data_IF_375553659565
#
_entry.id   IF_375553659565
#
_cell.length_a   1.000
_cell.length_b   1.000
_cell.length_c   1.000
_cell.angle_alpha   90.00
_cell.angle_beta   90.00
_cell.angle_gamma   90.00
#
_symmetry.space_group_name_H-M   'P 1'
#
loop_
_entity.id
_entity.type
_entity.pdbx_description
1 polymer ?
#
# COMPACT_ATOMS: atom_id res chain seq x y z
N UNK A 1 10.01 -15.35 9.38
CA UNK A 1 9.98 -14.33 8.14
C UNK A 1 9.12 -13.25 8.84
N UNK A 2 9.28 -12.16 7.90
CA UNK A 2 8.43 -11.20 8.28
C UNK A 2 7.21 -11.18 8.17
N UNK A 3 5.94 -11.09 8.62
CA UNK A 3 4.78 -10.86 8.22
C UNK A 3 4.02 -9.39 8.15
N UNK A 4 4.69 -8.41 7.94
CA UNK A 4 4.67 -6.89 8.39
C UNK A 4 5.51 -6.46 8.83
N UNK A 5 5.37 -5.02 8.53
CA UNK A 5 6.44 -3.92 8.85
C UNK A 5 5.84 -2.92 8.70
N UNK A 6 6.84 -1.73 8.72
CA UNK A 6 6.34 -0.32 8.09
C UNK A 6 7.62 0.24 7.29
N UNK A 7 6.99 1.18 6.15
CA UNK A 7 7.04 1.62 5.01
C UNK A 7 7.37 3.28 5.10
N UNK A 8 7.95 3.91 4.92
CA UNK A 8 7.95 5.44 4.61
C UNK A 8 8.69 5.99 3.63
N UNK A 9 9.08 6.96 3.30
CA UNK A 9 9.11 7.68 2.37
C UNK A 9 10.68 7.84 2.78
N UNK A 10 11.88 8.19 2.09
CA UNK A 10 13.13 8.36 2.20
C UNK A 10 12.89 10.09 3.24
N UNK A 11 14.03 9.80 4.56
CA UNK A 11 14.37 10.71 5.68
C UNK A 11 12.89 11.09 6.43
N UNK A 12 11.89 9.95 5.99
CA UNK A 12 10.43 10.73 7.18
C UNK A 12 11.09 10.64 8.56
N UNK A 13 10.68 11.14 9.30
CA UNK A 13 9.58 12.17 9.30
C UNK A 13 10.06 13.67 8.45
N UNK A 14 11.21 13.80 8.39
CA UNK A 14 11.64 15.01 7.39
C UNK A 14 11.14 14.79 6.20
N UNK A 15 11.62 16.04 5.31
CA UNK A 15 11.46 16.04 4.11
C UNK A 15 11.89 14.83 3.08
N UNK A 16 11.41 14.24 2.02
CA UNK A 16 11.61 13.39 1.09
C UNK A 16 12.85 14.27 0.21
N UNK A 17 13.49 13.59 -0.82
CA UNK A 17 14.47 14.04 -1.40
C UNK A 17 13.47 14.27 -2.63
N UNK A 18 13.96 14.84 -3.81
CA UNK A 18 13.55 14.59 -5.08
C UNK A 18 14.01 13.75 -6.08
N UNK A 19 13.62 13.34 -7.42
CA UNK A 19 13.99 12.06 -8.23
C UNK A 19 14.83 10.78 -7.79
N UNK A 20 13.61 10.67 -6.81
CA UNK A 20 13.65 9.13 -5.54
C UNK A 20 12.51 8.42 -6.24
N UNK A 21 13.03 6.99 -6.89
CA UNK A 21 12.10 6.21 -7.10
C UNK A 21 12.30 4.54 -6.40
N UNK A 22 11.55 4.38 -5.12
CA UNK A 22 11.47 3.43 -4.22
C UNK A 22 10.35 2.62 -4.43
N UNK A 23 10.57 1.22 -4.80
CA UNK A 23 9.23 0.34 -4.92
C UNK A 23 9.67 -0.85 -3.65
N UNK A 24 8.10 -1.21 -3.34
CA UNK A 24 8.54 -2.39 -2.07
C UNK A 24 7.17 -3.55 -2.49
N UNK A 25 8.30 -4.58 -2.77
CA UNK A 25 7.56 -5.58 -3.15
C UNK A 25 7.22 -6.26 -2.01
N UNK A 26 5.91 -6.43 -1.76
CA UNK A 26 5.12 -6.98 -0.51
C UNK A 26 4.52 -8.45 -1.00
N UNK A 27 4.78 -9.57 -0.18
CA UNK A 27 4.67 -10.76 -0.28
C UNK A 27 4.26 -11.45 1.29
N UNK A 28 2.83 -11.79 1.14
CA UNK A 28 2.33 -12.46 2.16
C UNK A 28 2.53 -14.21 2.04
N UNK A 29 2.16 -14.98 2.78
CA UNK A 29 2.44 -16.43 3.17
C UNK A 29 1.08 -16.82 2.54
N UNK A 30 1.29 -17.94 1.81
CA UNK A 30 0.05 -18.65 1.25
C UNK A 30 -1.30 -18.49 1.82
N UNK A 31 -2.56 -18.20 1.62
CA UNK A 31 -3.52 -18.13 2.19
C UNK A 31 -3.45 -16.53 2.62
N UNK A 32 -2.99 -16.25 2.62
CA UNK A 32 -2.94 -14.41 2.97
C UNK A 32 -2.79 -13.58 2.10
N UNK A 33 -3.19 -12.25 2.37
CA UNK A 33 -3.13 -11.39 1.71
C UNK A 33 -2.53 -10.04 2.50
N UNK A 34 -2.30 -9.06 1.67
CA UNK A 34 -1.47 -7.99 2.23
C UNK A 34 -2.04 -7.21 2.29
N UNK A 35 -1.91 -6.47 3.32
CA UNK A 35 -3.70 -5.31 4.09
C UNK A 35 -2.17 -4.14 4.86
N UNK A 36 -2.49 -2.72 4.01
CA UNK A 36 -1.49 -1.85 3.98
C UNK A 36 -2.47 -0.32 4.76
N UNK A 37 -1.87 -0.29 5.58
CA UNK A 37 -2.46 0.92 6.34
C UNK A 37 -1.67 2.24 6.18
N UNK A 38 -2.38 3.14 5.86
CA UNK A 38 -1.31 4.66 5.79
C UNK A 38 -1.96 5.64 6.87
N UNK A 39 -0.52 5.54 7.50
CA UNK A 39 -0.92 6.48 8.53
C UNK A 39 -0.44 7.95 8.43
N UNK A 40 0.17 8.28 7.76
CA UNK A 40 0.38 10.01 7.68
C UNK A 40 0.76 9.99 5.51
N UNK A 41 0.51 10.98 5.28
CA UNK A 41 0.44 10.70 4.16
C UNK A 41 0.82 12.48 3.15
N UNK A 42 1.91 12.93 3.64
CA UNK A 42 2.03 14.69 2.67
C UNK A 42 2.84 14.32 1.49
N UNK A 43 2.51 14.66 0.54
CA UNK A 43 3.25 14.45 -1.08
C UNK A 43 3.11 16.13 -1.68
N UNK A 44 3.34 16.44 -2.56
CA UNK A 44 3.27 17.49 -3.41
C UNK A 44 1.95 16.87 -4.08
N UNK A 45 0.84 18.40 -3.68
CA UNK A 45 0.00 18.48 -4.57
C UNK A 45 -0.53 18.32 -6.01
N UNK A 46 -1.23 17.97 -6.45
CA UNK A 46 -1.43 17.51 -8.02
C UNK A 46 -2.42 17.17 -8.16
N UNK A 47 -3.42 17.73 -9.08
CA UNK A 47 -4.77 16.99 -9.51
C UNK A 47 -4.81 15.74 -10.54
N UNK A 48 -3.67 15.45 -10.73
CA UNK A 48 -3.45 14.34 -11.57
C UNK A 48 -2.51 13.36 -10.94
N UNK A 49 -1.62 13.82 -9.55
CA UNK A 49 -0.86 13.20 -9.53
C UNK A 49 0.42 12.35 -10.33
N UNK A 50 0.93 13.87 -11.15
CA UNK A 50 2.05 13.31 -12.23
C UNK A 50 3.40 13.73 -11.79
N UNK A 51 3.67 14.61 -10.53
CA UNK A 51 4.43 14.89 -9.79
C UNK A 51 5.25 14.03 -8.89
N UNK A 52 4.63 13.78 -7.63
CA UNK A 52 5.27 13.01 -6.83
C UNK A 52 3.96 12.04 -6.02
N UNK A 53 4.17 10.65 -6.05
CA UNK A 53 2.67 9.87 -6.01
C UNK A 53 3.59 9.14 -5.03
N UNK A 54 2.54 8.11 -4.48
CA UNK A 54 2.27 6.90 -3.97
C UNK A 54 1.39 5.99 -4.87
N UNK A 55 1.89 4.67 -5.35
CA UNK A 55 1.19 4.07 -6.27
C UNK A 55 0.78 2.45 -6.34
N UNK A 56 -0.12 2.01 -5.87
CA UNK A 56 -0.43 0.27 -5.33
C UNK A 56 -0.76 -0.32 -6.31
N UNK A 57 0.37 -1.56 -6.36
CA UNK A 57 -0.27 -2.72 -8.02
C UNK A 57 -0.41 -3.72 -7.13
N UNK A 58 -1.75 -4.17 -7.46
CA UNK A 58 -2.33 -5.21 -7.27
C UNK A 58 -1.52 -6.81 -8.22
N UNK A 59 -0.92 -7.74 -7.20
CA UNK A 59 -0.73 -8.91 -8.09
C UNK A 59 0.17 -8.20 -9.19
N UNK A 60 0.06 -8.61 -10.28
CA UNK A 60 0.69 -8.50 -11.51
C UNK A 60 0.83 -7.29 -12.17
N UNK A 61 1.12 -5.78 -11.66
CA UNK A 61 1.17 -4.98 -12.53
C UNK A 61 -0.11 -4.45 -12.62
N UNK A 62 -1.33 -4.71 -12.32
CA UNK A 62 -2.65 -4.25 -12.18
C UNK A 62 -2.26 -2.80 -11.20
N UNK A 63 -2.75 -2.06 -11.83
CA UNK A 63 -2.84 -0.31 -11.03
C UNK A 63 -3.95 -0.57 -10.40
N UNK A 64 -4.17 -0.29 -9.14
CA UNK A 64 -5.21 0.32 -7.88
C UNK A 64 -5.35 1.22 -7.83
N UNK A 65 -4.41 1.86 -7.25
CA UNK A 65 -4.54 3.40 -6.81
C UNK A 65 -3.47 4.42 -6.75
N UNK A 66 -3.29 5.51 -7.27
CA UNK A 66 -2.50 6.37 -6.72
C UNK A 66 -2.38 7.59 -5.84
N UNK A 67 -2.23 8.10 -5.10
CA UNK A 67 -2.42 9.00 -4.73
C UNK A 67 -1.39 9.88 -4.43
N UNK A 68 -1.47 11.30 -3.99
CA UNK A 68 -0.52 12.27 -3.81
C UNK A 68 -1.61 13.31 -2.90
N UNK A 69 -0.21 14.30 -2.52
CA UNK A 69 -1.09 15.81 -2.01
C UNK A 69 -0.78 15.49 -0.39
N UNK A 70 -2.71 15.20 0.44
CA UNK A 70 -2.91 14.83 1.39
C UNK A 70 -3.64 13.87 1.08
N UNK A 71 -3.97 13.19 -0.08
CA UNK A 71 -5.29 12.03 -0.58
C UNK A 71 -4.94 11.26 0.59
N UNK A 72 -6.06 10.18 0.64
CA UNK A 72 -6.67 9.39 1.73
C UNK A 72 -6.85 7.98 0.87
N UNK A 73 -6.49 7.01 1.68
CA UNK A 73 -7.03 5.50 1.02
C UNK A 73 -8.35 5.88 2.06
N UNK A 74 -9.18 4.70 1.03
CA UNK A 74 -10.89 4.14 1.76
C UNK A 74 -10.39 3.72 3.14
N UNK A 75 -11.22 3.87 4.05
CA UNK A 75 -10.58 3.19 5.36
C UNK A 75 -9.59 3.79 5.71
N UNK A 76 -8.50 4.35 5.13
CA UNK A 76 -6.92 4.19 5.60
C UNK A 76 -6.43 3.38 5.11
N UNK A 77 -6.70 2.08 4.09
CA UNK A 77 -6.03 1.23 3.68
C UNK A 77 -6.48 0.45 2.60
N UNK A 78 -5.64 -0.19 1.83
CA UNK A 78 -5.88 -1.15 0.89
C UNK A 78 -5.34 -2.53 0.50
N UNK A 79 -6.31 -3.38 0.63
CA UNK A 79 -5.86 -4.84 0.39
C UNK A 79 -5.61 -5.47 -0.80
N UNK A 80 -4.53 -6.67 -1.19
CA UNK A 80 -4.26 -6.89 -2.19
C UNK A 80 -5.56 -7.83 -2.52
N UNK A 81 -5.51 -8.46 -3.30
CA UNK A 81 -6.45 -9.50 -3.56
C UNK A 81 -5.99 -10.98 -3.43
N UNK A 82 -4.31 -10.95 -3.97
CA UNK A 82 -3.52 -12.05 -3.87
C UNK A 82 -2.71 -11.97 -2.57
N UNK A 83 -1.49 -12.73 -2.64
CA UNK A 83 -0.68 -12.58 -1.60
C UNK A 83 0.50 -11.41 -2.13
N UNK A 84 0.55 -11.00 -3.19
CA UNK A 84 1.49 -9.36 -3.25
C UNK A 84 1.00 -8.49 -3.55
N UNK A 85 1.34 -7.02 -2.77
CA UNK A 85 0.96 -6.04 -3.02
C UNK A 85 2.71 -4.77 -3.31
N UNK A 86 2.32 -4.46 -4.26
CA UNK A 86 4.12 -3.62 -5.09
C UNK A 86 3.60 -2.38 -4.79
N UNK A 87 4.24 -1.54 -4.05
CA UNK A 87 4.13 0.26 -3.87
C UNK A 87 5.48 0.79 -4.28
N UNK A 88 4.71 1.93 -5.17
CA UNK A 88 5.94 2.62 -5.71
C UNK A 88 5.78 3.93 -4.67
N UNK A 89 7.16 4.73 -4.73
CA UNK A 89 7.20 6.01 -4.18
C UNK A 89 8.02 6.95 -5.15
N UNK A 90 7.82 7.51 -6.01
CA UNK A 90 8.44 8.61 -7.01
C UNK A 90 8.18 10.11 -6.32
N UNK A 91 9.03 10.59 -6.38
CA UNK A 91 9.22 12.44 -6.41
C UNK A 91 9.93 12.72 -8.11
N UNK A 92 9.68 13.90 -8.27
CA UNK A 92 10.22 14.68 -9.01
C UNK A 92 11.48 15.47 -9.29
N UNK A 93 11.84 16.41 -10.23
CA UNK A 93 12.87 17.10 -9.75
C UNK A 93 12.67 18.23 -9.23
N UNK A 94 11.24 18.68 -8.18
CA UNK A 94 11.14 20.08 -7.42
C UNK A 94 9.95 19.52 -6.31
N UNK A 95 10.32 20.72 -5.54
CA UNK A 95 9.48 20.76 -4.21
C UNK A 95 9.36 19.27 -3.91
N UNK A 96 9.20 19.23 -2.42
CA UNK A 96 9.12 18.32 -1.97
C UNK A 96 8.10 18.48 -0.73
N UNK A 97 7.68 17.30 0.48
CA UNK A 97 7.18 17.25 1.67
C UNK A 97 7.25 16.52 2.47
N UNK A 98 6.36 16.15 3.74
CA UNK A 98 6.91 15.38 4.80
C UNK A 98 6.95 13.80 4.42
N UNK A 99 6.46 13.52 3.56
CA UNK A 99 6.15 12.23 2.67
C UNK A 99 5.26 11.45 3.54
N UNK A 100 5.25 9.73 4.05
CA UNK A 100 4.59 9.09 4.01
C UNK A 100 4.82 7.85 5.13
N UNK A 101 3.84 7.63 6.27
CA UNK A 101 4.52 6.33 6.97
C UNK A 101 3.26 5.78 6.59
N UNK A 102 3.22 4.29 6.71
CA UNK A 102 2.48 3.27 6.70
C UNK A 102 2.80 1.94 7.21
N UNK A 103 2.02 1.04 7.24
CA UNK A 103 2.73 -0.10 7.81
C UNK A 103 1.52 -1.40 7.44
N UNK A 104 1.91 -2.36 6.92
CA UNK A 104 1.62 -3.38 6.45
C UNK A 104 2.16 -4.81 6.99
N UNK A 105 0.56 -5.82 6.98
CA UNK A 105 0.84 -7.44 7.47
C UNK A 105 0.03 -7.99 6.58
N UNK A 106 0.74 -9.48 7.09
CA UNK A 106 -0.19 -10.08 6.29
C UNK A 106 -1.76 -10.45 7.12
N UNK A 107 -2.88 -10.79 6.15
CA UNK A 107 -4.00 -11.24 6.43
C UNK A 107 -4.80 -12.42 5.93
N UNK A 108 -4.64 -13.35 7.05
CA UNK A 108 -5.06 -14.16 6.77
C UNK A 108 -7.02 -14.48 6.08
N UNK A 109 -6.86 -14.94 4.50
CA UNK A 109 -7.22 -15.19 3.79
C UNK A 109 -8.56 -16.26 3.91
N UNK A 110 -7.75 -17.16 4.72
CA UNK A 110 -8.67 -18.72 4.81
C UNK A 110 -9.81 -18.10 5.97
N UNK A 111 -9.47 -17.45 7.16
CA UNK A 111 -10.67 -17.04 7.95
C UNK A 111 -11.51 -16.40 7.36
N UNK A 112 -11.58 -15.48 6.11
CA UNK A 112 -12.62 -15.04 5.26
C UNK A 112 -13.44 -15.92 4.56
N UNK A 113 -13.12 -16.64 3.94
CA UNK A 113 -13.75 -18.03 2.77
C UNK A 113 -13.81 -18.85 3.56
N UNK A 114 -12.98 -19.26 5.00
CA UNK A 114 -13.82 -20.15 5.24
C UNK A 114 -14.95 -20.28 6.50
N UNK A 115 -15.35 -19.04 6.75
CA UNK A 115 -16.90 -18.55 7.03
C UNK A 115 -17.95 -18.21 6.13
N UNK A 116 -17.10 -17.76 4.98
CA UNK A 116 -18.61 -18.60 3.50
C UNK A 116 -18.53 -19.36 3.20
N UNK A 117 -17.19 -20.22 3.00
CA UNK A 117 -17.65 -22.01 3.16
C UNK A 117 -18.93 -22.51 4.09
N UNK A 118 -18.30 -21.98 4.96
CA UNK A 118 -19.21 -22.54 5.97
C UNK A 118 -20.79 -22.40 6.02
N UNK A 119 -21.16 -20.87 5.60
CA UNK A 119 -22.30 -20.77 5.95
C UNK A 119 -22.99 -21.68 4.55
N UNK A 120 -22.27 -22.40 3.13
CA UNK A 120 -22.93 -22.97 2.20
C UNK A 120 -22.35 -24.50 2.70
N UNK A 121 -21.56 -24.92 2.98
CA UNK A 121 -21.03 -26.28 3.22
C UNK A 121 -21.53 -27.04 4.45
N UNK A 122 -22.52 -26.26 5.36
CA UNK A 122 -23.09 -26.63 6.79
C UNK A 122 -24.15 -27.12 6.27
N UNK A 123 -24.86 -27.27 4.83
CA UNK A 123 -25.20 -28.00 4.01
C UNK A 123 -25.05 -29.79 3.83
N UNK A 124 -23.76 -29.56 4.36
CA UNK A 124 -22.86 -30.96 3.35
C UNK A 124 -23.10 -32.14 5.24
#
# INVERSE_FOLDING_TARGET
MTEGGYITSPFYPNNYTTNVTNVWFLLAPVNHTVKFFLKEFVLERDKKCFYDYLEFYDGDNATRKRICGNDTLPSGSINSTGQTLSIVFKSDKSVTNKGFFGEWHAEEMSKILLTGVQMFSNQT
#
